data_IF_178755836815
#
_entry.id   IF_178755836815
#
_cell.length_a   1.000
_cell.length_b   1.000
_cell.length_c   1.000
_cell.angle_alpha   90.00
_cell.angle_beta   90.00
_cell.angle_gamma   90.00
#
_symmetry.space_group_name_H-M   'P 1'
#
loop_
_entity.id
_entity.type
_entity.pdbx_description
1 polymer ?
#
# COMPACT_ATOMS: atom_id res chain seq x y z
N UNK A 1 -15.74 32.20 -10.57
CA UNK A 1 -14.62 31.82 -9.31
C UNK A 1 -15.18 30.17 -9.55
N UNK A 2 -14.13 29.02 -9.38
CA UNK A 2 -14.38 27.84 -9.33
C UNK A 2 -14.83 28.08 -7.20
N UNK A 3 -15.89 27.19 -7.21
CA UNK A 3 -15.98 26.76 -6.06
C UNK A 3 -15.52 25.42 -5.25
N UNK A 4 -14.18 25.24 -5.08
CA UNK A 4 -13.65 24.06 -4.95
C UNK A 4 -14.09 23.53 -3.02
N UNK A 5 -15.16 22.82 -3.58
CA UNK A 5 -16.08 22.24 -2.59
C UNK A 5 -15.85 20.61 -2.79
N UNK A 6 -15.08 19.78 -1.58
CA UNK A 6 -15.04 18.72 -1.46
C UNK A 6 -16.79 17.95 -1.12
N UNK A 7 -17.47 17.19 -1.56
CA UNK A 7 -18.56 16.69 -1.49
C UNK A 7 -18.74 15.01 -0.73
N UNK A 8 -17.74 14.92 -0.96
CA UNK A 8 -17.13 13.06 -0.42
C UNK A 8 -15.74 13.36 -0.01
N UNK A 9 -15.63 12.74 1.09
CA UNK A 9 -14.11 12.49 1.26
C UNK A 9 -13.26 11.74 0.21
N UNK A 10 -12.02 11.84 0.12
CA UNK A 10 -11.33 11.26 -1.07
C UNK A 10 -10.56 9.93 -0.53
N UNK A 11 -10.57 8.88 -1.29
CA UNK A 11 -10.47 7.70 -1.16
C UNK A 11 -9.38 7.56 -2.41
N UNK A 12 -8.14 7.37 -1.64
CA UNK A 12 -7.06 6.80 -2.58
C UNK A 12 -7.13 5.49 -2.98
N UNK A 13 -7.33 4.82 -4.71
CA UNK A 13 -7.57 3.73 -5.17
C UNK A 13 -5.80 3.46 -6.36
N UNK A 14 -5.86 2.23 -6.08
CA UNK A 14 -4.56 1.83 -7.54
C UNK A 14 -5.16 0.32 -7.35
N UNK A 15 -5.02 -0.01 -8.92
CA UNK A 15 -5.32 -1.50 -9.31
C UNK A 15 -4.41 -1.85 -9.98
N UNK A 16 -4.32 -3.30 -10.74
CA UNK A 16 -3.61 -3.71 -11.44
C UNK A 16 -3.48 -5.14 -11.67
N UNK A 17 -3.24 -5.67 -12.64
CA UNK A 17 -3.39 -7.29 -12.99
C UNK A 17 -1.99 -7.59 -12.88
N UNK A 18 -1.81 -8.56 -11.97
CA UNK A 18 -0.76 -9.30 -11.45
C UNK A 18 -0.95 -10.77 -12.29
N UNK A 19 -0.19 -11.26 -13.05
CA UNK A 19 -0.40 -12.53 -13.71
C UNK A 19 0.51 -13.66 -13.24
N UNK A 20 0.31 -13.97 -11.46
CA UNK A 20 0.23 -14.95 -10.74
C UNK A 20 -1.25 -15.37 -9.95
N UNK A 21 -1.15 -16.41 -9.59
CA UNK A 21 -1.82 -17.24 -8.70
C UNK A 21 -2.45 -16.03 -7.67
N UNK A 22 -3.26 -16.13 -7.15
CA UNK A 22 -4.40 -15.54 -6.10
C UNK A 22 -3.03 -15.57 -4.59
N UNK A 23 -3.00 -16.66 -4.32
CA UNK A 23 -2.32 -17.12 -3.42
C UNK A 23 -0.66 -16.64 -2.99
N UNK A 24 0.15 -16.95 -4.31
CA UNK A 24 0.88 -16.11 -4.30
C UNK A 24 1.02 -14.96 -4.73
N UNK A 25 0.34 -13.96 -5.08
CA UNK A 25 0.39 -12.60 -5.01
C UNK A 25 -0.55 -12.19 -3.00
N UNK A 26 -1.24 -12.82 -2.67
CA UNK A 26 -1.90 -12.84 -1.73
C UNK A 26 -0.90 -12.75 -0.59
N UNK A 27 0.34 -13.73 -0.67
CA UNK A 27 1.37 -14.01 0.38
C UNK A 27 2.48 -13.20 0.15
N UNK A 28 2.96 -12.58 -1.01
CA UNK A 28 3.56 -11.46 -1.07
C UNK A 28 3.09 -10.29 -0.33
N UNK A 29 2.08 -10.04 0.24
CA UNK A 29 1.51 -9.02 0.94
C UNK A 29 1.27 -9.24 2.55
N UNK A 30 1.83 -10.78 2.82
CA UNK A 30 1.60 -11.18 4.06
C UNK A 30 2.87 -11.41 5.05
N UNK A 31 3.77 -12.09 3.69
CA UNK A 31 5.25 -12.34 4.35
C UNK A 31 6.44 -11.17 4.17
N UNK A 32 6.94 -10.22 5.00
CA UNK A 32 7.60 -9.61 4.95
C UNK A 32 8.85 -10.05 4.10
N UNK A 33 9.44 -11.07 3.99
CA UNK A 33 10.51 -11.46 3.70
C UNK A 33 10.21 -11.25 1.87
N UNK A 34 9.14 -11.50 1.60
CA UNK A 34 8.34 -11.07 0.18
C UNK A 34 8.69 -9.63 -0.09
N UNK A 35 7.85 -9.01 1.20
CA UNK A 35 7.18 -7.58 0.73
C UNK A 35 8.30 -6.48 0.86
N UNK A 36 9.36 -6.64 1.71
CA UNK A 36 10.40 -6.06 1.92
C UNK A 36 10.77 -5.68 0.15
N UNK A 37 10.75 -7.03 -0.81
CA UNK A 37 11.60 -6.87 -1.85
C UNK A 37 10.60 -5.92 -2.61
N UNK A 38 9.96 -5.25 -2.38
CA UNK A 38 9.25 -4.12 -3.16
C UNK A 38 8.72 -3.26 -2.90
N UNK A 39 8.58 -2.73 -1.65
CA UNK A 39 7.65 -1.89 -0.88
C UNK A 39 8.62 -1.66 0.74
N UNK A 40 8.76 -1.59 1.99
CA UNK A 40 8.64 -1.51 3.07
C UNK A 40 10.23 -1.98 2.90
N UNK A 41 11.02 -2.02 4.05
CA UNK A 41 12.61 -2.52 4.53
C UNK A 41 12.62 -3.69 5.13
N UNK A 42 11.42 -3.38 6.04
CA UNK A 42 11.73 -3.92 7.63
C UNK A 42 9.85 -4.18 7.95
N UNK A 43 10.33 -5.16 9.10
CA UNK A 43 8.64 -5.58 9.59
C UNK A 43 9.13 -6.02 10.61
N UNK A 44 7.77 -6.07 11.57
CA UNK A 44 8.29 -6.66 12.84
C UNK A 44 7.36 -8.16 12.69
N UNK A 45 6.67 -8.48 11.84
CA UNK A 45 6.22 -9.60 11.62
C UNK A 45 4.86 -9.78 10.38
N UNK A 46 4.90 -10.96 10.31
CA UNK A 46 3.79 -11.65 9.28
C UNK A 46 2.59 -10.59 9.74
N UNK A 47 1.75 -10.12 9.13
CA UNK A 47 0.33 -10.14 8.72
C UNK A 47 -0.91 -11.30 9.38
N UNK A 48 -1.10 -11.04 10.07
CA UNK A 48 -2.02 -11.99 11.29
C UNK A 48 -3.05 -11.58 11.58
N UNK A 49 -4.24 -12.09 11.73
CA UNK A 49 -5.86 -10.99 12.27
C UNK A 49 -5.76 -10.85 13.91
N UNK A 50 -6.21 -9.67 13.99
CA UNK A 50 -5.84 -9.00 15.15
C UNK A 50 -4.53 -8.54 15.71
N UNK A 51 -3.26 -9.27 14.88
CA UNK A 51 -2.03 -8.65 15.08
C UNK A 51 -1.39 -7.14 15.00
N UNK A 52 -0.78 -7.03 16.02
CA UNK A 52 0.25 -5.51 15.07
C UNK A 52 1.36 -5.74 14.87
N UNK A 53 1.97 -4.93 13.74
CA UNK A 53 3.02 -5.11 13.36
C UNK A 53 3.50 -3.29 12.70
N UNK A 54 4.91 -3.24 12.85
CA UNK A 54 5.30 -1.99 12.54
C UNK A 54 6.34 -2.30 11.43
N UNK A 55 5.86 -1.46 10.39
CA UNK A 55 6.56 -1.60 8.69
C UNK A 55 7.25 -0.33 8.78
N UNK A 56 8.62 -0.21 8.09
CA UNK A 56 9.83 0.34 8.35
C UNK A 56 10.17 0.70 6.73
N UNK A 57 10.03 1.98 6.60
CA UNK A 57 11.02 2.24 5.31
C UNK A 57 12.56 3.07 5.94
N UNK A 58 13.58 2.21 6.06
CA UNK A 58 14.69 2.51 6.37
C UNK A 58 15.16 3.87 5.72
N UNK A 59 15.29 4.07 4.54
CA UNK A 59 15.90 4.96 3.66
C UNK A 59 15.33 6.43 3.79
N UNK A 60 13.94 6.23 4.35
CA UNK A 60 13.25 7.46 4.41
C UNK A 60 13.41 7.62 6.45
N UNK A 61 13.79 6.74 7.29
CA UNK A 61 13.59 6.68 8.97
C UNK A 61 12.85 7.14 8.90
N UNK A 62 11.34 6.25 8.31
CA UNK A 62 9.64 6.14 8.37
C UNK A 62 9.58 5.03 9.23
N UNK A 63 8.80 4.90 9.94
CA UNK A 63 8.41 3.49 10.65
C UNK A 63 6.77 3.86 10.98
N UNK A 64 5.68 2.92 10.85
CA UNK A 64 4.20 2.90 10.49
C UNK A 64 3.98 2.08 11.27
N UNK A 65 2.63 2.50 12.24
CA UNK A 65 1.67 1.29 12.89
C UNK A 65 0.56 0.59 11.98
N UNK A 66 0.49 -0.80 12.32
CA UNK A 66 -0.22 -1.33 11.09
C UNK A 66 -1.02 -2.19 12.15
N UNK A 67 -2.34 -2.27 12.65
CA UNK A 67 -3.15 -3.11 13.34
C UNK A 67 -4.25 -3.69 11.98
N UNK A 68 -3.85 -5.16 12.11
CA UNK A 68 -5.01 -5.76 11.03
C UNK A 68 -5.74 -6.26 11.36
N UNK A 69 -7.26 -6.23 10.89
CA UNK A 69 -8.14 -5.65 11.00
C UNK A 69 -9.19 -7.14 10.57
N UNK A 70 -8.65 -7.85 9.41
CA UNK A 70 -9.46 -8.37 8.81
C UNK A 70 -8.72 -8.96 7.80
N UNK A 71 -8.55 -10.63 7.47
CA UNK A 71 -8.03 -11.43 6.77
C UNK A 71 -8.43 -12.54 6.53
N UNK A 72 -8.92 -12.52 5.06
CA UNK A 72 -9.83 -13.26 4.13
C UNK A 72 -8.41 -14.41 3.32
N UNK A 73 -8.31 -15.45 3.36
CA UNK A 73 -6.77 -15.89 2.83
C UNK A 73 -7.36 -16.05 1.35
N UNK A 74 -6.47 -15.10 0.52
CA UNK A 74 -6.30 -14.93 -1.08
C UNK A 74 -7.56 -14.19 -1.72
N UNK A 75 -8.26 -13.19 -0.73
CA UNK A 75 -9.31 -12.52 -1.18
C UNK A 75 -9.55 -10.89 -0.47
N UNK A 76 -9.14 -10.97 0.99
CA UNK A 76 -8.77 -9.73 1.36
C UNK A 76 -7.76 -9.94 2.24
N UNK A 77 -7.48 -8.07 2.52
CA UNK A 77 -6.51 -7.55 4.19
C UNK A 77 -7.40 -6.53 4.02
N UNK A 78 -7.59 -6.18 5.35
CA UNK A 78 -7.39 -5.09 5.82
C UNK A 78 -7.33 -4.69 6.98
N UNK A 79 -6.20 -3.51 7.05
CA UNK A 79 -5.74 -2.88 8.00
C UNK A 79 -6.05 -1.73 8.63
N UNK A 80 -5.60 -0.82 9.62
CA UNK A 80 -5.66 0.48 9.80
C UNK A 80 -4.10 0.89 9.98
N UNK A 81 -3.72 1.62 9.66
CA UNK A 81 -2.20 2.12 9.72
C UNK A 81 -1.62 3.18 9.64
N UNK A 82 -0.66 3.64 9.98
CA UNK A 82 -0.17 5.09 10.48
C UNK A 82 0.25 5.65 11.50
N UNK A 83 0.65 6.59 12.31
CA UNK A 83 0.97 7.07 13.30
C UNK A 83 -0.65 7.30 14.38
N UNK A 84 -0.17 6.83 15.54
CA UNK A 84 -1.20 7.17 16.21
C UNK A 84 -2.02 8.39 16.72
N UNK A 85 -3.65 8.08 16.49
CA UNK A 85 -4.53 9.93 15.80
C UNK A 85 -4.41 10.21 14.67
N UNK A 86 -3.76 9.85 13.58
CA UNK A 86 -4.07 9.69 12.27
C UNK A 86 -4.47 8.46 11.88
N UNK A 87 -4.52 7.49 12.15
CA UNK A 87 -4.94 6.65 11.22
C UNK A 87 -5.31 6.24 10.37
N UNK A 88 -5.16 6.07 9.27
CA UNK A 88 -6.02 5.50 7.99
C UNK A 88 -6.91 3.75 7.66
N UNK A 89 -7.36 3.87 6.82
CA UNK A 89 -7.72 2.45 6.62
C UNK A 89 -6.94 2.18 5.36
N UNK A 90 -6.30 0.88 4.91
CA UNK A 90 -5.88 0.07 3.60
C UNK A 90 -6.64 -0.94 3.25
N UNK A 91 -7.55 -1.25 2.57
CA UNK A 91 -7.99 -2.46 2.24
C UNK A 91 -7.22 -2.99 0.53
N UNK A 92 -6.92 -4.08 0.53
CA UNK A 92 -6.72 -5.20 -0.39
C UNK A 92 -7.73 -5.90 -0.77
N UNK A 93 -7.67 -6.02 -2.03
CA UNK A 93 -8.87 -7.07 -2.38
C UNK A 93 -8.29 -7.79 -4.04
N UNK A 94 -8.60 -9.24 -3.73
CA UNK A 94 -7.57 -9.70 -4.59
C UNK A 94 -8.52 -10.80 -5.54
N UNK A 95 -8.57 -10.44 -6.29
CA UNK A 95 -9.99 -11.24 -7.54
C UNK A 95 -8.86 -11.88 -8.74
N UNK A 96 -9.65 -13.40 -8.24
CA UNK A 96 -9.18 -14.32 -9.56
C UNK A 96 -9.91 -13.87 -11.35
N UNK A 97 -8.44 -13.59 -12.02
CA UNK A 97 -8.79 -13.60 -12.99
C UNK A 97 -8.11 -14.12 -14.16
N UNK A 98 -8.92 -14.96 -14.86
CA UNK A 98 -8.54 -15.96 -16.01
C UNK A 98 -7.28 -17.16 -14.91
N UNK A 99 -7.13 -18.12 -15.57
CA UNK A 99 -6.12 -19.03 -15.02
C UNK A 99 -5.14 -18.11 -14.78
N UNK A 100 -4.54 -18.61 -13.22
CA UNK A 100 -3.09 -17.96 -13.09
C UNK A 100 -2.69 -16.29 -13.12
N UNK A 101 -4.02 -15.33 -12.91
CA UNK A 101 -3.68 -14.25 -12.98
C UNK A 101 -4.65 -13.69 -11.65
N UNK A 102 -4.78 -12.38 -11.34
CA UNK A 102 -5.21 -12.31 -10.23
C UNK A 102 -4.93 -10.39 -10.07
N UNK A 103 -6.44 -9.87 -10.25
CA UNK A 103 -6.39 -8.43 -10.49
C UNK A 103 -6.51 -7.99 -8.85
N UNK A 104 -5.66 -7.22 -8.49
CA UNK A 104 -5.00 -6.67 -6.79
C UNK A 104 -5.80 -5.28 -7.17
N UNK A 105 -6.74 -4.73 -5.88
CA UNK A 105 -7.31 -3.41 -6.09
C UNK A 105 -6.44 -2.90 -4.33
N UNK A 106 -6.44 -1.76 -4.75
CA UNK A 106 -5.61 -1.23 -2.89
C UNK A 106 -6.43 -0.11 -2.69
N UNK A 107 -7.42 0.31 -1.68
CA UNK A 107 -7.91 1.28 -1.60
C UNK A 107 -7.36 2.23 0.18
N UNK A 108 -7.38 2.99 -0.36
CA UNK A 108 -6.80 3.93 1.65
C UNK A 108 -7.86 5.05 1.41
N UNK A 109 -8.58 5.01 2.68
CA UNK A 109 -9.20 5.78 3.03
C UNK A 109 -9.29 6.70 4.46
N UNK A 110 -10.31 7.09 4.95
CA UNK A 110 -9.92 7.61 6.66
C UNK A 110 -9.16 8.57 6.70
N UNK A 111 -8.94 9.76 5.30
CA UNK A 111 -7.91 10.86 5.65
C UNK A 111 -8.21 11.79 6.23
N UNK A 112 -8.22 12.63 7.29
CA UNK A 112 -8.39 13.37 8.06
C UNK A 112 -7.76 15.00 8.22
N UNK A 113 -8.62 15.84 8.30
CA UNK A 113 -7.99 17.27 8.10
C UNK A 113 -8.64 18.11 7.39
N UNK A 114 -8.22 19.24 6.32
CA UNK A 114 -8.76 20.19 6.15
C UNK A 114 -9.21 19.86 4.50
N UNK A 115 -9.68 20.36 3.50
CA UNK A 115 -10.08 19.55 2.26
C UNK A 115 -8.23 19.38 1.58
N UNK A 116 -7.62 21.04 1.82
CA UNK A 116 -6.27 21.03 1.09
C UNK A 116 -5.37 19.63 1.54
N UNK A 117 -5.95 19.04 2.56
CA UNK A 117 -4.71 18.16 3.26
C UNK A 117 -5.29 16.67 2.84
N UNK A 118 -6.40 16.42 2.71
CA UNK A 118 -7.14 15.63 2.43
C UNK A 118 -6.60 14.35 1.22
N UNK A 119 -6.81 16.19 0.09
CA UNK A 119 -6.42 15.52 -1.26
C UNK A 119 -5.35 15.88 -1.45
N UNK A 120 -4.63 16.18 -1.10
CA UNK A 120 -2.70 15.94 -0.91
C UNK A 120 -2.48 14.48 -0.39
N UNK A 121 -3.20 14.58 0.83
CA UNK A 121 -2.66 13.17 0.94
C UNK A 121 -2.85 11.29 0.61
N UNK A 122 -4.06 11.79 -0.17
CA UNK A 122 -4.83 11.02 -1.29
C UNK A 122 -4.38 10.54 -2.03
N UNK A 123 -3.92 12.01 -2.80
CA UNK A 123 -3.10 12.01 -4.45
C UNK A 123 -1.43 11.32 -3.81
N UNK A 124 -0.47 11.51 -3.01
CA UNK A 124 0.64 10.65 -2.35
C UNK A 124 0.20 9.04 -2.02
N UNK A 125 -1.04 8.79 -1.78
CA UNK A 125 -1.21 7.43 -1.30
C UNK A 125 -1.45 7.20 -2.60
N UNK A 126 -2.13 7.91 -3.47
CA UNK A 126 -2.34 6.53 -4.79
C UNK A 126 -1.60 6.58 -5.71
N UNK A 127 -0.67 7.31 -5.87
CA UNK A 127 1.15 7.75 -6.17
C UNK A 127 1.75 6.05 -5.37
N UNK A 128 2.03 6.48 -4.16
CA UNK A 128 2.82 5.32 -3.65
C UNK A 128 1.84 3.54 -3.60
N UNK A 129 0.73 3.38 -4.02
CA UNK A 129 0.28 2.06 -4.26
C UNK A 129 0.59 1.83 -5.76
N UNK A 130 0.67 2.68 -6.16
CA UNK A 130 0.55 2.34 -7.90
C UNK A 130 2.25 1.91 -8.36
N UNK A 131 2.90 2.70 -7.03
CA UNK A 131 4.30 2.24 -6.83
C UNK A 131 4.44 0.58 -6.57
N UNK A 132 3.71 0.20 -5.44
CA UNK A 132 3.93 -0.67 -4.78
C UNK A 132 3.55 -2.04 -5.79
N UNK A 133 2.11 -1.25 -6.59
CA UNK A 133 1.67 -2.57 -7.44
C UNK A 133 2.98 -3.24 -9.02
N UNK A 134 3.00 -1.77 -9.34
CA UNK A 134 4.10 -1.97 -10.26
C UNK A 134 5.71 -3.04 -9.90
N UNK A 135 6.20 -2.66 -8.78
CA UNK A 135 6.89 -3.26 -8.19
C UNK A 135 6.77 -5.14 -7.98
N UNK A 136 5.78 -4.69 -7.31
CA UNK A 136 5.07 -6.93 -7.35
C UNK A 136 5.22 -7.07 -8.25
N UNK A 137 4.57 -6.13 -9.46
CA UNK A 137 4.37 -7.00 -10.58
C UNK A 137 5.66 -7.10 -11.38
N UNK A 138 6.45 -6.38 -11.64
CA UNK A 138 7.70 -6.60 -11.69
C UNK A 138 8.48 -7.95 -10.82
N UNK A 139 9.06 -7.94 -9.38
CA UNK A 139 9.15 -9.33 -8.76
C UNK A 139 8.27 -10.55 -8.93
N UNK A 140 7.31 -10.62 -9.35
CA UNK A 140 6.64 -11.85 -9.06
C UNK A 140 6.48 -12.56 -10.49
N UNK A 141 6.48 -11.37 -11.38
CA UNK A 141 6.55 -12.12 -13.02
C UNK A 141 7.57 -11.79 -13.38
N UNK A 142 8.87 -11.27 -13.08
CA UNK A 142 10.12 -11.34 -13.61
C UNK A 142 10.96 -11.26 -13.00
N UNK A 143 11.12 -11.72 -11.51
CA UNK A 143 12.07 -11.78 -10.44
C UNK A 143 12.49 -10.88 -10.62
N UNK A 144 12.09 -9.08 -10.92
CA UNK A 144 13.13 -7.91 -11.06
C UNK A 144 12.36 -6.54 -9.82
N UNK A 145 13.69 -6.62 -8.58
CA UNK A 145 13.14 -5.79 -8.01
C UNK A 145 13.67 -3.83 -8.54
N UNK A 146 12.51 -3.40 -8.83
CA UNK A 146 12.33 -2.26 -9.58
C UNK A 146 13.22 -0.68 -8.69
N UNK A 147 13.08 -0.97 -7.74
CA UNK A 147 13.31 -0.59 -6.69
C UNK A 147 12.57 1.13 -6.63
N UNK A 148 11.47 0.65 -7.01
CA UNK A 148 10.06 2.23 -7.50
C UNK A 148 10.38 2.87 -5.62
N UNK A 149 10.43 2.24 -4.57
CA UNK A 149 9.70 3.16 -3.48
C UNK A 149 11.07 3.92 -3.02
N UNK A 150 12.05 3.42 -2.91
CA UNK A 150 13.50 3.81 -2.65
C UNK A 150 14.43 4.92 -3.38
N UNK A 151 13.83 4.93 -4.76
CA UNK A 151 14.16 5.77 -5.91
C UNK A 151 13.42 7.10 -6.41
N UNK A 152 11.95 7.14 -5.20
CA UNK A 152 11.06 7.86 -5.78
C UNK A 152 11.47 9.30 -5.15
N UNK A 153 12.58 9.43 -4.02
CA UNK A 153 12.70 10.65 -3.30
C UNK A 153 14.15 10.23 -2.95
N UNK A 154 15.00 10.34 -4.03
CA UNK A 154 16.36 10.13 -3.63
C UNK A 154 16.99 10.70 -2.80
N UNK A 155 18.03 10.47 -1.85
CA UNK A 155 19.29 11.61 -0.83
C UNK A 155 19.73 12.41 -1.70
N UNK A 156 19.31 13.93 -1.00
CA UNK A 156 19.01 15.27 -1.74
C UNK A 156 18.12 15.94 -2.59
N UNK A 157 17.66 15.25 -2.73
CA UNK A 157 16.45 15.68 -3.10
C UNK A 157 14.94 16.04 -2.52
N UNK A 158 14.27 17.00 -1.89
CA UNK A 158 13.30 17.41 -1.30
C UNK A 158 12.03 16.84 -1.82
N UNK A 159 11.59 16.44 -0.70
CA UNK A 159 9.95 15.96 -1.23
C UNK A 159 9.57 17.32 -1.09
N UNK A 160 8.82 18.11 -2.52
CA UNK A 160 7.66 18.80 -2.16
C UNK A 160 6.51 18.74 -2.01
N UNK A 161 5.77 19.70 -0.87
CA UNK A 161 4.66 19.57 0.11
C UNK A 161 3.89 20.21 -0.55
#
# INVERSE_FOLDING_TARGET
MNNLQLTQPPVAKAAMLIRRPAAEVFEAFIDPAITSRFWFTKSTGRLELGKHVTWTWEMYDVSIEVDVKEIEPHKRILVEWGNYGAMTQVEWVFTAYEAGATYVTIRNSGFQGDGDKVVRDALDSTTGFTWVLAGLKALLEHDLELNAIVDAFPQGLERED
#
